data_IF_056019353952
#
_entry.id   IF_056019353952
#
_cell.length_a   1.000
_cell.length_b   1.000
_cell.length_c   1.000
_cell.angle_alpha   90.00
_cell.angle_beta   90.00
_cell.angle_gamma   90.00
#
_symmetry.space_group_name_H-M   'P 1'
#
loop_
_entity.id
_entity.type
_entity.pdbx_description
1 polymer ?
#
# COMPACT_ATOMS: atom_id res chain seq x y z
N UNK A 1 1.22 -35.60 69.67
CA UNK A 1 0.15 -35.99 68.57
C UNK A 1 -0.70 -35.01 67.99
N UNK A 2 0.26 -34.17 66.93
CA UNK A 2 0.38 -34.66 65.07
C UNK A 2 -0.81 -34.99 64.96
N UNK A 3 -1.43 -33.57 64.06
CA UNK A 3 -1.94 -33.94 62.82
C UNK A 3 -2.81 -32.35 62.49
N UNK A 4 -1.73 -32.09 61.78
CA UNK A 4 -1.62 -31.68 60.38
C UNK A 4 -2.75 -30.72 59.45
N UNK A 5 -2.41 -29.55 59.70
CA UNK A 5 -3.67 -28.84 58.59
C UNK A 5 -2.87 -29.19 56.51
N UNK A 6 -4.37 -29.85 56.28
CA UNK A 6 -4.00 -30.21 54.77
C UNK A 6 -4.41 -28.70 54.04
N UNK A 7 -3.08 -27.81 53.24
CA UNK A 7 -3.91 -26.81 52.16
C UNK A 7 -3.82 -27.91 50.82
N UNK A 8 -4.94 -27.73 50.14
CA UNK A 8 -4.81 -28.34 48.82
C UNK A 8 -4.56 -27.08 47.99
N UNK A 9 -3.51 -27.31 47.28
CA UNK A 9 -3.01 -26.62 46.06
C UNK A 9 -3.81 -27.84 44.74
N UNK A 10 -4.64 -26.78 44.17
CA UNK A 10 -5.42 -27.01 42.56
C UNK A 10 -4.52 -26.89 41.98
N UNK A 11 -3.08 -27.31 41.91
CA UNK A 11 -2.29 -26.87 40.30
C UNK A 11 -3.21 -27.21 39.01
N UNK A 12 -3.71 -25.85 38.87
CA UNK A 12 -4.23 -26.12 37.10
C UNK A 12 -2.93 -26.21 36.13
N UNK A 13 -2.80 -27.43 35.55
CA UNK A 13 -2.20 -27.66 34.71
C UNK A 13 -3.00 -26.87 32.98
N UNK A 14 -2.44 -25.70 32.47
CA UNK A 14 -2.83 -25.57 31.50
C UNK A 14 -2.13 -26.76 30.31
N UNK A 15 -2.73 -27.51 30.18
CA UNK A 15 -2.20 -28.48 28.81
C UNK A 15 -1.92 -27.14 27.24
N UNK A 16 -1.41 -26.50 27.02
CA UNK A 16 -0.82 -26.23 25.86
C UNK A 16 -1.23 -27.24 24.82
N UNK A 17 -2.26 -27.49 23.87
CA UNK A 17 -2.14 -28.28 22.98
C UNK A 17 -1.12 -27.98 21.86
N UNK A 18 -0.07 -27.84 22.18
CA UNK A 18 1.21 -27.61 20.72
C UNK A 18 0.73 -28.53 20.00
N UNK A 19 -0.69 -28.14 19.13
CA UNK A 19 -0.61 -29.14 17.63
C UNK A 19 0.41 -29.16 16.85
N UNK A 20 1.58 -30.62 16.92
CA UNK A 20 2.38 -30.38 16.21
C UNK A 20 1.74 -30.46 14.99
N UNK A 21 1.64 -29.15 14.43
CA UNK A 21 1.91 -29.49 12.97
C UNK A 21 3.28 -29.79 12.31
N UNK A 22 3.50 -30.86 11.18
CA UNK A 22 4.36 -31.02 10.46
C UNK A 22 5.35 -30.04 10.13
N UNK A 23 5.88 -29.52 10.26
CA UNK A 23 6.65 -28.44 9.44
C UNK A 23 7.88 -28.66 8.27
N UNK A 24 7.61 -28.26 7.06
CA UNK A 24 9.02 -28.38 6.27
C UNK A 24 9.83 -27.54 6.80
N UNK A 25 11.15 -28.24 5.74
CA UNK A 25 12.07 -27.15 6.16
C UNK A 25 12.76 -27.09 4.54
N UNK A 26 13.06 -25.67 4.70
CA UNK A 26 13.60 -25.10 3.15
C UNK A 26 14.78 -25.47 2.85
N UNK A 27 14.93 -25.46 1.70
CA UNK A 27 16.30 -25.36 1.15
C UNK A 27 17.77 -24.83 1.80
N UNK A 28 17.43 -23.40 2.48
CA UNK A 28 18.53 -22.84 2.96
C UNK A 28 18.24 -23.16 4.88
N UNK A 29 17.42 -24.23 5.28
CA UNK A 29 16.68 -24.98 6.65
C UNK A 29 16.04 -23.64 7.13
N UNK A 30 15.25 -22.72 6.58
CA UNK A 30 14.10 -22.31 7.17
C UNK A 30 12.92 -23.05 7.20
N UNK A 31 12.33 -23.05 8.18
CA UNK A 31 11.30 -23.80 8.96
C UNK A 31 9.95 -22.73 8.35
N UNK A 32 9.21 -23.72 7.37
CA UNK A 32 7.55 -23.50 7.15
C UNK A 32 6.55 -24.55 7.44
N UNK A 33 5.58 -23.91 7.68
CA UNK A 33 4.15 -24.50 7.99
C UNK A 33 3.70 -25.50 6.19
N UNK A 34 3.89 -24.64 5.60
CA UNK A 34 3.71 -25.89 3.92
C UNK A 34 5.12 -25.57 3.40
N UNK A 35 5.60 -26.75 2.72
CA UNK A 35 6.49 -26.93 1.76
C UNK A 35 6.28 -25.90 0.58
N UNK A 36 5.39 -25.71 -0.17
CA UNK A 36 4.83 -25.25 -1.11
C UNK A 36 5.38 -23.40 -0.58
N UNK A 37 5.45 -22.78 0.13
CA UNK A 37 5.73 -21.74 1.34
C UNK A 37 7.88 -21.41 0.50
N UNK A 38 8.58 -22.64 0.38
CA UNK A 38 9.89 -22.47 0.54
C UNK A 38 10.55 -21.68 -0.29
N UNK A 39 8.99 -21.80 -1.99
CA UNK A 39 9.69 -20.71 -3.47
C UNK A 39 9.43 -19.10 -2.83
N UNK A 40 8.45 -18.78 -1.81
CA UNK A 40 8.29 -17.58 -1.47
C UNK A 40 9.86 -17.10 0.09
N UNK A 41 10.29 -17.81 0.39
CA UNK A 41 11.37 -17.87 1.12
C UNK A 41 12.94 -17.62 0.39
N UNK A 42 13.16 -17.97 -1.23
CA UNK A 42 13.93 -17.71 -1.65
C UNK A 42 13.86 -16.44 -2.44
N UNK A 43 12.48 -16.37 -3.13
CA UNK A 43 11.66 -14.79 -3.60
C UNK A 43 11.63 -13.59 -2.83
N UNK A 44 11.41 -13.55 -1.36
CA UNK A 44 11.67 -12.88 -0.03
C UNK A 44 12.87 -11.77 0.15
N UNK A 45 14.03 -13.20 -0.29
CA UNK A 45 15.49 -13.19 -0.01
C UNK A 45 15.83 -12.17 -1.28
N UNK A 46 15.50 -12.29 -2.24
CA UNK A 46 15.71 -11.98 -4.15
C UNK A 46 15.64 -10.53 -3.92
N UNK A 47 13.94 -10.64 -3.79
CA UNK A 47 13.66 -9.14 -4.07
C UNK A 47 13.96 -7.82 -2.97
N UNK A 48 14.22 -8.57 -1.93
CA UNK A 48 15.09 -7.46 -0.57
C UNK A 48 16.71 -7.25 -1.00
N UNK A 49 17.12 -8.06 -1.50
CA UNK A 49 18.79 -7.88 -2.12
C UNK A 49 18.89 -7.31 -3.42
N UNK A 50 17.62 -7.77 -4.45
CA UNK A 50 18.32 -7.11 -5.99
C UNK A 50 16.77 -6.14 -6.33
N UNK A 51 15.88 -5.84 -5.43
CA UNK A 51 14.90 -4.92 -5.42
C UNK A 51 14.67 -3.91 -5.08
N UNK A 52 14.35 -4.33 -3.79
CA UNK A 52 14.32 -3.37 -2.40
C UNK A 52 15.20 -2.42 -1.91
N UNK A 53 16.44 -2.97 -1.48
CA UNK A 53 17.51 -3.32 -1.43
C UNK A 53 16.67 -2.74 0.36
N UNK A 54 15.78 -3.31 1.17
CA UNK A 54 15.43 -3.27 2.45
C UNK A 54 14.91 -1.27 2.62
N UNK A 55 14.77 -0.82 1.43
CA UNK A 55 13.99 0.52 1.49
C UNK A 55 12.81 0.74 0.76
N UNK A 56 11.94 1.36 1.72
CA UNK A 56 10.75 2.05 1.71
C UNK A 56 11.29 3.42 0.18
N UNK A 57 10.85 2.83 -1.09
CA UNK A 57 11.74 3.70 -2.02
C UNK A 57 10.59 3.18 -2.81
N UNK A 58 10.97 3.71 -4.19
CA UNK A 58 9.78 3.78 -5.53
C UNK A 58 9.46 1.91 -6.07
N UNK A 59 10.20 1.12 -6.04
CA UNK A 59 10.16 -0.06 -6.35
C UNK A 59 9.33 -0.79 -5.49
N UNK A 60 9.00 -0.41 -4.20
CA UNK A 60 8.08 -0.55 -3.27
C UNK A 60 6.65 0.24 -3.54
N UNK A 61 6.96 1.59 -4.16
CA UNK A 61 6.15 1.68 -4.08
C UNK A 61 4.84 1.59 -5.37
N UNK A 62 5.60 1.13 -6.55
CA UNK A 62 5.14 0.92 -7.77
C UNK A 62 5.08 -0.77 -7.92
N UNK A 63 5.52 -1.60 -6.91
CA UNK A 63 5.02 -2.81 -6.96
C UNK A 63 3.85 -2.93 -5.54
N UNK A 64 3.20 -2.24 -4.54
CA UNK A 64 2.00 -2.10 -4.36
C UNK A 64 1.04 -1.48 -4.76
N UNK A 65 1.47 -0.46 -5.78
CA UNK A 65 0.31 -0.16 -7.02
C UNK A 65 0.09 -0.91 -8.07
N UNK A 66 0.91 -1.68 -8.37
CA UNK A 66 0.79 -2.82 -9.41
C UNK A 66 -0.19 -3.80 -8.54
N UNK A 67 0.15 -4.26 -7.54
CA UNK A 67 -0.88 -5.04 -6.80
C UNK A 67 -2.25 -4.43 -6.90
N UNK A 68 -2.52 -3.11 -6.85
CA UNK A 68 -4.22 -2.90 -7.01
C UNK A 68 -4.58 -3.19 -8.16
N UNK A 69 -3.62 -2.48 -9.54
CA UNK A 69 -3.79 -2.76 -10.46
C UNK A 69 -4.22 -3.92 -10.98
N UNK A 70 -3.37 -4.95 -10.97
CA UNK A 70 -3.63 -6.23 -11.29
C UNK A 70 -5.32 -6.42 -10.45
N UNK A 71 -5.15 -6.33 -8.71
CA UNK A 71 -6.65 -7.36 -8.41
C UNK A 71 -7.55 -6.63 -9.07
N UNK A 72 -7.56 -5.15 -8.85
CA UNK A 72 -9.19 -4.47 -9.20
C UNK A 72 -9.23 -5.00 -10.96
N UNK A 73 -8.32 -5.38 -11.72
CA UNK A 73 -9.04 -5.95 -12.90
C UNK A 73 -9.82 -7.17 -12.92
N UNK A 74 -10.59 -6.73 -12.55
CA UNK A 74 -11.89 -7.55 -12.33
C UNK A 74 -13.19 -7.10 -11.89
N UNK A 75 -14.98 -7.94 -12.62
CA UNK A 75 -15.56 -6.68 -12.26
C UNK A 75 -16.95 -8.25 -12.14
N UNK A 76 -17.51 -7.48 -11.07
CA UNK A 76 -18.53 -8.91 -11.10
C UNK A 76 -19.82 -8.79 -11.75
N UNK A 77 -20.45 -7.96 -11.76
CA UNK A 77 -21.31 -7.41 -12.95
C UNK A 77 -21.39 -7.83 -14.91
N UNK A 78 -19.93 -7.78 -15.21
CA UNK A 78 -19.52 -8.16 -16.20
C UNK A 78 -19.10 -9.91 -16.19
N UNK A 79 -18.51 -10.73 -15.47
CA UNK A 79 -17.96 -11.71 -14.64
C UNK A 79 -17.03 -12.13 -15.28
N UNK A 80 -16.31 -13.11 -15.83
CA UNK A 80 -15.05 -13.54 -16.21
C UNK A 80 -14.16 -13.28 -17.27
N UNK A 81 -15.23 -12.31 -17.93
CA UNK A 81 -14.81 -11.90 -19.59
C UNK A 81 -14.20 -10.74 -19.12
N UNK A 82 -14.00 -10.13 -18.10
CA UNK A 82 -13.61 -8.83 -17.60
C UNK A 82 -12.23 -9.00 -17.18
N UNK A 83 -11.83 -9.89 -17.00
CA UNK A 83 -10.50 -10.16 -15.82
C UNK A 83 -10.42 -10.41 -14.81
N UNK A 84 -9.53 -11.18 -14.83
CA UNK A 84 -9.36 -12.62 -13.29
C UNK A 84 -8.97 -12.18 -12.22
N UNK A 85 -8.82 -10.48 -11.90
CA UNK A 85 -8.47 -10.30 -10.60
C UNK A 85 -7.12 -10.59 -10.00
N UNK A 86 -6.79 -10.22 -9.13
CA UNK A 86 -5.03 -10.85 -8.69
C UNK A 86 -4.61 -11.77 -9.38
N UNK A 87 -4.50 -11.91 -10.45
CA UNK A 87 -4.03 -13.23 -11.27
C UNK A 87 -2.83 -12.82 -11.99
N UNK A 88 -1.96 -11.94 -11.85
CA UNK A 88 -1.00 -11.08 -12.63
C UNK A 88 -0.99 -11.23 -13.95
N UNK A 89 -1.91 -10.88 -14.50
CA UNK A 89 -2.51 -10.83 -15.84
C UNK A 89 -1.51 -9.47 -16.36
N UNK A 90 -1.25 -8.18 -15.73
CA UNK A 90 -0.33 -7.28 -16.28
C UNK A 90 1.00 -8.06 -16.86
N UNK A 91 1.80 -8.72 -15.92
CA UNK A 91 2.75 -9.42 -16.81
C UNK A 91 2.92 -10.24 -17.27
N UNK A 92 1.64 -10.97 -17.53
CA UNK A 92 1.81 -12.19 -18.19
C UNK A 92 1.00 -11.51 -19.53
N UNK A 93 0.54 -10.39 -19.86
CA UNK A 93 0.11 -9.97 -20.75
C UNK A 93 0.46 -8.28 -20.91
N UNK A 94 1.94 -7.97 -21.11
CA UNK A 94 2.62 -6.59 -20.51
C UNK A 94 2.09 -5.43 -21.67
N UNK A 95 2.06 -6.12 -23.15
CA UNK A 95 1.83 -5.42 -24.27
C UNK A 95 0.29 -5.09 -23.85
N UNK A 96 -0.79 -5.36 -23.05
CA UNK A 96 -1.96 -4.88 -23.13
C UNK A 96 -2.53 -4.03 -21.90
N UNK A 97 -2.42 -4.45 -20.91
CA UNK A 97 -3.30 -4.08 -19.63
C UNK A 97 -2.20 -2.60 -19.02
N UNK A 98 -1.32 -2.62 -19.22
CA UNK A 98 0.27 -1.42 -18.88
C UNK A 98 -0.18 0.01 -19.61
N UNK A 99 -0.39 -0.62 -21.14
CA UNK A 99 -0.79 0.20 -22.38
C UNK A 99 -2.38 1.18 -21.88
N UNK A 100 -3.18 0.66 -20.97
CA UNK A 100 -4.38 1.31 -21.10
C UNK A 100 -4.04 2.83 -20.28
N UNK A 101 -4.79 4.17 -20.55
CA UNK A 101 -4.70 5.79 -19.97
C UNK A 101 -4.92 5.18 -17.95
N UNK A 102 -5.21 4.63 -17.85
CA UNK A 102 -5.78 4.13 -16.25
C UNK A 102 -4.29 3.31 -15.62
N UNK A 103 -3.23 2.88 -16.64
CA UNK A 103 -2.57 2.44 -15.95
C UNK A 103 -1.09 2.68 -16.35
N UNK A 104 -1.22 4.08 -16.73
CA UNK A 104 0.11 5.15 -17.19
C UNK A 104 1.41 4.55 -15.87
N UNK A 105 2.39 4.48 -16.25
CA UNK A 105 3.71 4.03 -15.61
C UNK A 105 3.32 2.23 -14.70
N UNK A 106 2.46 1.97 -14.79
CA UNK A 106 2.38 0.27 -14.45
C UNK A 106 3.74 -0.47 -15.05
N UNK A 107 3.98 0.18 -15.98
CA UNK A 107 4.92 -0.95 -17.15
C UNK A 107 6.29 -0.95 -16.43
N UNK A 108 6.54 -0.26 -15.30
CA UNK A 108 7.96 -0.21 -14.70
C UNK A 108 8.07 -1.10 -13.54
N UNK A 109 7.00 -1.58 -12.94
CA UNK A 109 6.81 -2.38 -12.34
C UNK A 109 6.32 -3.67 -12.54
N UNK A 110 6.10 -3.38 -14.03
CA UNK A 110 5.83 -5.41 -14.81
C UNK A 110 7.35 -5.48 -15.20
N UNK A 111 8.39 -4.56 -15.29
CA UNK A 111 9.44 -4.73 -16.18
C UNK A 111 10.34 -5.30 -14.83
N UNK A 112 10.37 -4.47 -13.90
CA UNK A 112 11.75 -4.75 -13.06
C UNK A 112 11.35 -6.26 -11.99
N UNK A 113 9.66 -6.60 -11.98
CA UNK A 113 9.10 -8.02 -11.54
C UNK A 113 9.44 -8.89 -12.24
N UNK A 114 9.40 -8.99 -13.57
CA UNK A 114 9.40 -9.58 -14.49
C UNK A 114 10.54 -10.90 -14.81
N UNK A 115 11.72 -10.36 -14.50
CA UNK A 115 12.83 -11.24 -14.38
C UNK A 115 12.79 -12.34 -13.15
N UNK A 116 12.07 -11.97 -12.19
CA UNK A 116 11.95 -13.25 -10.86
C UNK A 116 11.29 -14.28 -11.65
N UNK A 117 10.35 -14.33 -12.47
CA UNK A 117 9.93 -15.46 -12.63
C UNK A 117 10.50 -16.23 -13.68
N UNK A 118 12.07 -16.03 -13.90
CA UNK A 118 12.70 -17.02 -14.50
C UNK A 118 13.62 -17.31 -13.47
N UNK A 119 13.58 -17.24 -12.28
CA UNK A 119 14.56 -18.09 -11.39
C UNK A 119 13.46 -18.20 -10.45
N UNK A 120 12.41 -17.69 -10.02
CA UNK A 120 12.01 -18.64 -8.92
C UNK A 120 10.74 -19.08 -9.44
N UNK A 121 10.26 -20.49 -8.88
CA UNK A 121 8.47 -21.18 -9.41
C UNK A 121 7.66 -20.54 -8.94
N UNK A 122 7.13 -19.49 -9.36
CA UNK A 122 6.14 -19.02 -8.41
C UNK A 122 4.70 -18.35 -9.96
N UNK A 123 3.75 -17.94 -9.62
CA UNK A 123 2.78 -17.61 -10.60
C UNK A 123 3.33 -15.66 -10.58
N UNK A 124 2.86 -15.46 -12.01
CA UNK A 124 2.85 -13.62 -11.90
C UNK A 124 1.93 -13.31 -10.61
N UNK A 125 0.49 -13.63 -10.86
CA UNK A 125 -0.14 -13.31 -9.66
C UNK A 125 0.09 -13.67 -8.25
N UNK A 126 0.90 -14.38 -7.82
CA UNK A 126 2.16 -14.75 -6.63
C UNK A 126 3.08 -13.74 -6.74
N UNK A 127 3.63 -12.99 -7.83
CA UNK A 127 4.99 -12.80 -7.29
C UNK A 127 4.44 -11.20 -7.48
N UNK A 128 3.15 -10.60 -8.09
CA UNK A 128 2.85 -8.71 -7.40
C UNK A 128 2.50 -8.91 -6.48
N UNK A 129 1.52 -9.97 -5.75
CA UNK A 129 0.81 -9.76 -4.40
C UNK A 129 1.95 -10.21 -3.16
N UNK A 130 3.14 -10.92 -3.62
CA UNK A 130 4.05 -11.07 -2.71
C UNK A 130 5.31 -10.39 -2.36
N UNK A 131 5.71 -9.60 -3.86
CA UNK A 131 6.46 -8.30 -3.69
C UNK A 131 5.96 -7.02 -3.16
N UNK A 132 4.66 -6.85 -3.25
CA UNK A 132 3.66 -5.59 -2.70
C UNK A 132 3.91 -5.75 -1.14
N UNK A 133 3.21 -7.05 -1.04
CA UNK A 133 3.51 -7.51 0.61
C UNK A 133 4.74 -7.66 1.81
N UNK A 134 5.68 -7.73 0.68
CA UNK A 134 7.52 -7.65 0.94
C UNK A 134 7.75 -6.12 0.97
N UNK A 135 7.62 -5.47 0.18
CA UNK A 135 8.48 -4.61 0.05
C UNK A 135 7.72 -3.10 1.11
N UNK A 136 6.64 -3.43 1.20
CA UNK A 136 5.66 -2.57 2.47
C UNK A 136 6.58 -2.81 3.50
N UNK A 137 7.17 -4.19 4.16
CA UNK A 137 7.36 -4.30 5.35
C UNK A 137 8.86 -3.18 5.56
N UNK A 138 9.39 -2.29 4.17
CA UNK A 138 10.54 -1.62 4.75
C UNK A 138 10.31 -0.12 4.85
N UNK A 139 8.51 -0.08 5.36
CA UNK A 139 8.11 1.39 4.98
C UNK A 139 7.55 1.54 6.86
N UNK A 140 8.76 2.06 7.57
CA UNK A 140 8.18 2.24 8.80
C UNK A 140 6.71 2.41 8.95
N UNK A 141 6.14 1.38 9.93
CA UNK A 141 4.67 1.94 10.13
C UNK A 141 3.30 0.93 9.44
N UNK A 142 3.86 0.41 8.64
CA UNK A 142 3.38 -0.25 7.28
C UNK A 142 2.81 -1.81 8.38
N UNK A 143 1.90 -2.76 8.09
CA UNK A 143 1.24 -3.47 8.89
C UNK A 143 2.02 -5.26 7.74
N UNK A 144 2.32 -6.02 8.24
CA UNK A 144 2.83 -7.19 7.67
C UNK A 144 1.41 -7.93 6.92
N UNK A 145 1.35 -7.89 5.59
CA UNK A 145 0.13 -8.66 5.02
C UNK A 145 0.04 -9.48 5.35
N UNK A 146 -1.19 -10.26 5.64
CA UNK A 146 -1.01 -11.47 4.72
C UNK A 146 -0.96 -11.68 3.30
N UNK A 147 -0.45 -13.28 3.50
CA UNK A 147 -0.17 -13.60 1.72
C UNK A 147 -0.34 -15.10 1.66
N UNK A 148 -1.45 -15.43 0.67
CA UNK A 148 -1.96 -16.92 0.59
C UNK A 148 -1.37 -16.84 -0.89
N UNK A 149 -0.58 -17.76 -0.74
CA UNK A 149 0.43 -18.46 -2.33
C UNK A 149 -0.91 -19.45 -2.96
N UNK A 150 -0.64 -19.70 -4.26
CA UNK A 150 -0.68 -20.93 -5.49
C UNK A 150 -1.81 -20.14 -6.55
N UNK A 151 -1.76 -19.00 -6.87
CA UNK A 151 -2.63 -17.96 -7.76
C UNK A 151 -2.19 -18.71 -9.02
N UNK A 152 -3.24 -19.33 -9.77
CA UNK A 152 -2.99 -19.90 -10.68
C UNK A 152 -2.43 -18.84 -12.55
N UNK A 153 -2.15 -19.31 -13.28
CA UNK A 153 -2.17 -18.56 -14.33
C UNK A 153 -3.21 -17.73 -14.48
N UNK A 154 -2.93 -16.28 -15.12
CA UNK A 154 -4.19 -15.54 -15.58
C UNK A 154 -4.48 -16.55 -17.34
N UNK A 155 -5.73 -16.52 -17.43
CA UNK A 155 -6.26 -16.78 -18.59
C UNK A 155 -6.10 -15.67 -19.81
N UNK A 156 -6.43 -14.40 -19.31
CA UNK A 156 -6.83 -13.61 -20.46
C UNK A 156 -6.12 -11.85 -19.52
N UNK A 157 -6.16 -11.31 -20.10
CA UNK A 157 -5.80 -9.84 -20.11
C UNK A 157 -7.10 -9.32 -19.56
N UNK A 158 -7.36 -8.19 -18.46
CA UNK A 158 -8.46 -7.17 -17.87
C UNK A 158 -8.85 -6.33 -19.28
N UNK A 159 -10.21 -6.02 -19.17
CA UNK A 159 -10.20 -5.14 -19.79
C UNK A 159 -10.33 -3.63 -20.05
N UNK A 160 -9.98 -2.60 -20.52
CA UNK A 160 -9.79 -1.03 -20.10
C UNK A 160 -11.03 -0.92 -19.57
N UNK A 161 -10.75 0.48 -18.23
CA UNK A 161 -12.22 1.27 -18.00
C UNK A 161 -11.97 0.47 -16.32
N UNK A 162 -11.42 -0.67 -15.88
CA UNK A 162 -11.69 -1.37 -14.40
C UNK A 162 -11.09 -0.73 -13.20
N UNK A 163 -9.75 0.14 -13.68
CA UNK A 163 -9.25 1.12 -12.94
C UNK A 163 -9.96 2.25 -12.29
N UNK A 164 -10.02 2.63 -11.58
CA UNK A 164 -10.33 4.08 -11.06
C UNK A 164 -9.33 5.06 -11.42
N UNK A 165 -9.90 6.28 -12.01
CA UNK A 165 -8.60 7.27 -12.51
C UNK A 165 -8.89 8.38 -11.70
N UNK A 166 -7.97 9.23 -11.31
CA UNK A 166 -8.27 10.03 -10.71
C UNK A 166 -9.10 11.63 -9.90
N UNK A 167 -9.59 11.41 -11.73
CA UNK A 167 -10.42 12.23 -12.47
C UNK A 167 -11.69 11.92 -12.00
N UNK A 168 -12.18 11.09 -11.65
CA UNK A 168 -13.06 9.86 -11.25
C UNK A 168 -14.05 10.58 -9.83
N UNK A 169 -15.49 10.96 -10.40
CA UNK A 169 -15.82 11.20 -9.39
C UNK A 169 -16.06 10.48 -7.99
N UNK A 170 -16.87 10.67 -6.88
CA UNK A 170 -16.73 9.40 -6.17
C UNK A 170 -17.98 8.80 -5.95
N UNK A 171 -19.20 9.01 -6.72
CA UNK A 171 -20.02 8.19 -7.33
C UNK A 171 -19.65 6.82 -7.97
N UNK A 172 -18.82 7.18 -8.99
CA UNK A 172 -17.80 6.46 -10.05
C UNK A 172 -16.75 5.62 -9.01
N UNK A 173 -16.18 6.10 -8.20
CA UNK A 173 -15.11 5.47 -7.75
C UNK A 173 -15.55 4.30 -6.71
N UNK A 174 -16.79 4.59 -5.82
CA UNK A 174 -17.41 3.75 -4.82
C UNK A 174 -18.30 3.05 -5.49
N UNK A 175 -18.82 3.07 -6.84
CA UNK A 175 -19.80 1.97 -7.71
C UNK A 175 -18.03 1.00 -8.22
N UNK A 176 -17.28 1.38 -8.76
CA UNK A 176 -16.22 0.49 -9.07
C UNK A 176 -15.29 -0.69 -8.33
N UNK A 177 -14.96 0.11 -7.14
CA UNK A 177 -14.45 -0.06 -6.41
C UNK A 177 -16.03 -1.26 -5.29
N UNK A 178 -17.04 -1.22 -5.60
CA UNK A 178 -18.15 -2.36 -5.11
C UNK A 178 -18.23 -3.47 -5.81
N UNK A 179 -18.15 -3.03 -7.26
CA UNK A 179 -18.16 -4.09 -8.18
C UNK A 179 -17.04 -4.99 -8.31
N UNK A 180 -15.83 -4.14 -8.27
CA UNK A 180 -14.56 -5.00 -8.62
C UNK A 180 -13.83 -5.97 -7.36
N UNK A 181 -14.41 -5.31 -6.27
CA UNK A 181 -14.34 -5.95 -4.98
C UNK A 181 -14.85 -6.12 -3.84
N UNK A 182 -16.37 -5.62 -3.92
CA UNK A 182 -17.18 -5.34 -3.00
C UNK A 182 -16.70 -4.84 -1.98
N UNK A 183 -16.20 -3.97 -2.21
CA UNK A 183 -15.42 -2.81 -1.13
C UNK A 183 -16.35 -1.50 -0.32
N UNK A 184 -16.58 -1.72 0.61
CA UNK A 184 -17.73 -0.69 1.10
C UNK A 184 -16.63 0.69 0.91
N UNK A 185 -17.41 1.74 1.36
CA UNK A 185 -16.80 3.26 1.36
C UNK A 185 -15.79 3.22 2.19
N UNK A 186 -15.76 2.67 3.39
CA UNK A 186 -15.18 2.50 4.71
C UNK A 186 -13.42 2.02 4.01
N UNK A 187 -13.77 0.59 3.27
CA UNK A 187 -12.69 0.00 2.99
C UNK A 187 -12.05 0.41 1.90
N UNK A 188 -12.54 1.38 1.02
CA UNK A 188 -12.10 2.31 0.17
C UNK A 188 -11.39 3.19 0.34
N UNK A 189 -11.90 4.26 1.92
CA UNK A 189 -10.95 4.76 2.09
C UNK A 189 -9.47 4.13 3.37
N UNK A 190 -9.87 3.11 2.97
CA UNK A 190 -8.64 1.85 4.34
C UNK A 190 -7.88 1.71 2.88
N UNK A 191 -7.63 1.53 1.76
CA UNK A 191 -6.62 0.97 0.77
C UNK A 191 -6.47 2.25 0.52
N UNK A 192 -6.81 3.01 0.64
CA UNK A 192 -5.88 4.82 0.23
C UNK A 192 -5.47 4.84 1.68
N UNK A 193 -5.06 4.44 2.29
CA UNK A 193 -3.82 4.22 3.44
C UNK A 193 -2.26 4.16 2.25
N UNK A 194 -2.47 3.70 1.23
CA UNK A 194 -1.17 3.38 0.54
C UNK A 194 -1.06 4.52 -0.03
N UNK A 195 -1.66 5.97 -0.52
CA UNK A 195 -1.17 6.89 -0.36
C UNK A 195 0.19 8.28 0.48
N UNK A 196 0.20 7.07 1.56
CA UNK A 196 0.93 7.66 2.71
C UNK A 196 2.32 7.63 1.88
N UNK A 197 2.52 6.37 1.12
CA UNK A 197 3.79 5.74 0.59
C UNK A 197 3.96 5.54 -1.05
N UNK A 198 2.86 6.79 -1.39
CA UNK A 198 2.81 7.08 -2.72
C UNK A 198 3.43 8.38 -3.67
N UNK A 199 3.85 8.07 -4.45
CA UNK A 199 4.36 9.43 -5.40
C UNK A 199 3.54 9.09 -7.07
N UNK A 200 3.96 10.62 -7.32
CA UNK A 200 2.87 10.42 -9.38
C UNK A 200 4.12 10.64 -9.85
N UNK A 201 4.51 10.09 -11.07
CA UNK A 201 5.63 10.36 -12.64
C UNK A 201 4.96 11.13 -13.43
N UNK A 202 3.50 11.18 -13.43
CA UNK A 202 2.68 10.74 -14.49
C UNK A 202 1.51 11.63 -14.82
N UNK A 203 0.57 12.58 -13.74
CA UNK A 203 -0.03 13.42 -13.78
C UNK A 203 0.08 14.43 -14.36
N UNK A 204 1.47 15.35 -13.67
CA UNK A 204 1.83 16.14 -14.47
C UNK A 204 3.06 16.02 -15.51
N UNK A 205 3.19 16.23 -16.25
CA UNK A 205 4.41 15.60 -17.74
C UNK A 205 5.57 16.25 -17.52
N UNK A 206 5.48 17.08 -16.43
CA UNK A 206 6.87 17.81 -16.47
C UNK A 206 7.86 17.61 -15.04
N UNK A 207 7.02 16.79 -14.30
CA UNK A 207 7.83 16.38 -12.72
C UNK A 207 7.60 14.83 -13.06
N UNK A 208 8.82 14.28 -11.67
CA UNK A 208 8.29 12.79 -11.83
C UNK A 208 8.02 13.23 -10.29
N UNK A 209 7.73 11.68 -9.51
CA UNK A 209 8.92 11.33 -8.07
C UNK A 209 7.53 12.56 -7.23
N UNK A 210 6.62 12.96 -7.75
CA UNK A 210 5.76 13.98 -6.80
C UNK A 210 4.83 13.26 -5.90
N UNK A 211 5.00 13.62 -4.53
CA UNK A 211 4.44 12.66 -3.49
C UNK A 211 3.27 13.06 -2.93
N UNK A 212 2.23 12.31 -2.54
CA UNK A 212 0.75 12.87 -2.46
C UNK A 212 0.43 13.16 -0.38
N UNK A 213 1.82 13.28 -0.12
CA UNK A 213 2.09 13.59 1.35
C UNK A 213 3.32 14.35 1.77
N UNK A 214 3.82 14.75 3.15
CA UNK A 214 5.05 15.22 3.37
C UNK A 214 6.01 14.12 3.64
N UNK A 215 5.69 12.57 3.81
CA UNK A 215 6.49 11.62 4.59
C UNK A 215 5.87 10.17 3.46
N UNK A 216 6.63 10.11 2.28
CA UNK A 216 6.09 9.41 1.38
C UNK A 216 7.11 7.86 0.93
N UNK A 217 7.71 7.66 2.39
CA UNK A 217 8.41 6.81 3.25
C UNK A 217 8.40 6.47 3.97
N UNK A 218 7.05 6.88 4.53
CA UNK A 218 6.63 6.35 5.88
C UNK A 218 5.14 5.91 6.13
N UNK A 219 4.44 5.18 6.19
CA UNK A 219 3.45 4.61 6.40
C UNK A 219 2.26 5.29 7.45
N UNK A 220 1.93 6.29 7.39
CA UNK A 220 1.60 6.91 8.92
C UNK A 220 0.54 7.78 8.10
N UNK A 221 0.08 8.67 8.95
CA UNK A 221 -1.86 9.03 9.03
C UNK A 221 -1.35 10.39 8.25
N UNK A 222 -0.22 10.71 8.06
CA UNK A 222 -0.47 12.18 6.91
C UNK A 222 -1.11 12.75 5.67
N UNK A 223 -1.36 11.86 5.02
CA UNK A 223 -2.02 11.55 4.01
C UNK A 223 -3.49 12.25 4.24
N UNK A 224 -3.87 11.46 5.31
CA UNK A 224 -5.64 11.75 6.11
C UNK A 224 -5.59 13.70 6.37
N UNK A 225 -4.42 13.96 6.73
CA UNK A 225 -4.63 15.17 7.67
C UNK A 225 -4.56 16.47 6.36
N UNK A 226 -3.01 15.87 5.25
CA UNK A 226 -2.82 16.79 4.35
C UNK A 226 -3.88 17.14 3.46
N UNK A 227 -4.40 16.23 2.49
CA UNK A 227 -5.68 15.98 2.13
C UNK A 227 -6.42 16.75 2.66
N UNK A 228 -7.05 17.21 3.56
CA UNK A 228 -7.73 17.87 4.74
C UNK A 228 -7.61 19.61 4.55
N UNK A 229 -5.96 19.53 4.15
CA UNK A 229 -5.74 21.04 4.35
C UNK A 229 -6.08 21.93 2.87
N UNK A 230 -6.47 23.13 3.60
CA UNK A 230 -6.46 24.63 2.33
C UNK A 230 -5.53 24.14 1.13
N UNK A 231 -5.67 23.76 -0.42
CA UNK A 231 -4.81 23.82 -1.01
C UNK A 231 -4.63 25.80 -1.39
N UNK A 232 -3.22 25.34 -1.79
CA UNK A 232 -2.75 27.03 -1.82
C UNK A 232 -1.55 26.92 -3.28
N UNK A 233 -1.60 25.88 -4.36
CA UNK A 233 -1.21 25.79 -5.08
C UNK A 233 -0.54 24.29 -6.36
N UNK A 234 0.17 24.52 -7.12
CA UNK A 234 0.12 22.61 -7.76
C UNK A 234 1.84 22.95 -7.76
N UNK A 235 2.41 21.56 -7.40
CA UNK A 235 3.79 21.33 -7.17
C UNK A 235 4.60 21.88 -8.94
N UNK A 236 4.07 21.62 -9.98
CA UNK A 236 4.64 21.63 -11.08
C UNK A 236 3.76 22.87 -12.41
N UNK A 237 2.97 22.40 -12.88
CA UNK A 237 2.36 23.01 -14.25
C UNK A 237 0.51 22.93 -13.61
N UNK A 238 -0.10 24.04 -13.89
CA UNK A 238 -1.66 24.07 -13.75
C UNK A 238 -2.39 23.74 -14.58
N UNK A 239 -3.35 23.00 -14.34
CA UNK A 239 -4.67 22.15 -15.40
C UNK A 239 -4.22 21.32 -15.48
N UNK A 240 -3.30 20.10 -14.98
CA UNK A 240 -3.47 18.89 -15.35
C UNK A 240 -4.77 17.62 -14.65
N UNK A 241 -5.25 17.00 -15.94
CA UNK A 241 -6.55 15.79 -15.56
C UNK A 241 -6.30 15.16 -14.51
N UNK A 242 -7.31 15.68 -12.99
CA UNK A 242 -7.11 14.69 -11.80
C UNK A 242 -6.40 15.19 -10.72
N UNK A 243 -5.68 16.62 -11.34
CA UNK A 243 -5.10 17.19 -10.26
C UNK A 243 -6.17 18.34 -9.33
N UNK A 244 -5.96 18.60 -7.91
CA UNK A 244 -6.40 19.56 -7.27
C UNK A 244 -5.21 20.46 -6.30
N UNK A 245 -5.50 21.57 -6.47
CA UNK A 245 -4.66 22.43 -5.25
C UNK A 245 -3.80 21.51 -4.07
N UNK A 246 -2.88 21.44 -4.05
CA UNK A 246 -2.12 20.77 -3.11
C UNK A 246 -1.38 22.84 -1.71
N UNK A 247 -1.71 21.77 -0.67
CA UNK A 247 -0.90 22.64 0.68
C UNK A 247 0.53 22.72 0.50
N UNK A 248 1.10 21.72 0.41
CA UNK A 248 2.63 22.05 0.22
C UNK A 248 3.07 21.70 -1.22
N UNK A 249 3.03 22.84 -1.73
CA UNK A 249 3.47 22.64 -2.99
C UNK A 249 4.82 23.39 -3.62
N UNK A 250 5.04 23.42 -2.41
CA UNK A 250 6.47 24.43 -2.81
C UNK A 250 8.21 22.95 -3.25
N UNK A 251 8.19 23.18 -4.71
CA UNK A 251 8.94 22.67 -5.26
C UNK A 251 10.49 23.45 -5.26
N UNK A 252 11.91 22.74 -5.10
CA UNK A 252 13.16 22.83 -5.03
C UNK A 252 14.04 21.65 -5.58
N UNK A 253 14.81 21.93 -6.42
CA UNK A 253 15.81 20.78 -7.23
C UNK A 253 14.72 19.38 -7.39
N UNK A 254 15.57 18.38 -7.37
CA UNK A 254 14.17 16.94 -7.27
C UNK A 254 13.45 16.69 -5.55
N UNK A 255 13.55 17.69 -5.05
CA UNK A 255 12.86 17.45 -3.74
C UNK A 255 11.47 18.54 -4.74
N UNK A 256 10.16 17.53 -4.97
CA UNK A 256 9.30 18.50 -5.48
C UNK A 256 8.43 18.35 -4.25
N UNK A 257 7.39 19.68 -4.30
CA UNK A 257 6.24 19.59 -3.53
C UNK A 257 5.06 18.54 -3.70
N UNK A 258 4.44 18.76 -2.87
CA UNK A 258 3.26 17.53 -2.72
C UNK A 258 2.29 18.15 -3.93
N UNK A 259 1.83 16.73 -4.56
CA UNK A 259 0.22 16.52 -5.38
C UNK A 259 -0.78 16.20 -4.30
N UNK A 260 -2.04 17.05 -4.52
CA UNK A 260 -3.30 16.41 -4.46
C UNK A 260 -4.09 15.77 -5.75
N UNK A 261 -4.36 14.59 -6.01
CA UNK A 261 -5.48 13.65 -6.46
C UNK A 261 -7.05 14.66 -6.27
N UNK A 262 -7.46 14.97 -7.19
CA UNK A 262 -8.98 15.12 -7.51
C UNK A 262 -9.94 14.00 -6.69
N UNK A 263 -9.62 12.99 -7.26
CA UNK A 263 -10.33 11.84 -6.43
C UNK A 263 -10.10 11.96 -4.79
N UNK A 264 -8.60 12.18 -4.36
CA UNK A 264 -8.40 12.39 -2.80
C UNK A 264 -8.96 13.50 -2.39
N UNK A 265 -9.24 14.51 -2.85
CA UNK A 265 -9.43 15.65 -2.61
C UNK A 265 -10.98 15.44 -2.21
N UNK A 266 -11.72 14.79 -2.97
CA UNK A 266 -12.89 14.55 -3.14
C UNK A 266 -13.51 13.34 -1.93
N UNK A 267 -13.09 12.83 -2.28
CA UNK A 267 -13.28 11.40 -1.12
C UNK A 267 -12.82 12.08 0.24
N UNK A 268 -12.27 12.67 0.70
CA UNK A 268 -12.38 13.12 1.91
C UNK A 268 -13.08 14.26 2.42
N UNK A 269 -13.95 14.65 1.29
CA UNK A 269 -14.95 15.81 1.23
C UNK A 269 -16.24 15.24 1.32
N UNK A 270 -16.70 14.14 0.64
CA UNK A 270 -17.91 13.36 0.68
C UNK A 270 -18.63 12.83 1.81
N UNK A 271 -19.55 13.23 1.90
CA UNK A 271 -20.96 12.66 3.28
C UNK A 271 -20.48 11.66 3.53
N UNK A 272 -20.28 10.54 2.45
CA UNK A 272 -20.09 8.95 2.76
C UNK A 272 -18.87 8.55 2.98
N UNK A 273 -17.77 9.11 3.08
CA UNK A 273 -16.10 8.93 3.27
C UNK A 273 -15.74 9.69 3.90
N UNK A 274 -16.20 11.39 4.38
CA UNK A 274 -14.81 12.07 5.00
C UNK A 274 -15.05 11.82 6.44
N UNK A 275 -15.86 11.13 7.10
CA UNK A 275 -15.88 10.42 9.01
C UNK A 275 -14.71 9.88 8.49
N UNK A 276 -14.92 8.78 7.84
CA UNK A 276 -14.03 7.97 7.53
C UNK A 276 -12.53 7.81 7.44
N UNK A 277 -12.10 8.97 6.29
CA UNK A 277 -10.90 9.71 6.45
C UNK A 277 -10.37 10.57 7.54
N UNK A 278 -11.33 11.44 8.08
CA UNK A 278 -10.62 11.87 9.35
C UNK A 278 -10.53 11.04 10.31
N UNK A 279 -11.30 9.83 10.23
CA UNK A 279 -11.02 9.02 11.41
C UNK A 279 -9.90 8.08 11.35
N UNK A 280 -8.94 8.56 10.49
CA UNK A 280 -7.55 8.11 10.63
C UNK A 280 -6.45 8.84 10.87
N UNK A 281 -6.94 10.60 10.70
CA UNK A 281 -6.36 11.05 11.22
C UNK A 281 -5.74 10.91 12.99
N UNK A 282 -4.34 11.03 12.76
CA UNK A 282 -3.41 10.89 14.15
C UNK A 282 -4.15 9.22 14.97
N UNK A 283 -4.45 8.59 13.87
CA UNK A 283 -4.91 6.76 14.55
C UNK A 283 -4.29 5.88 13.65
N UNK A 284 -2.99 5.63 14.17
CA UNK A 284 -2.23 4.42 13.45
C UNK A 284 -2.59 3.48 13.70
N UNK A 285 -2.96 2.74 14.37
CA UNK A 285 -3.64 1.81 14.95
C UNK A 285 -4.41 1.10 13.75
N UNK A 286 -5.76 2.19 14.04
CA UNK A 286 -7.03 2.21 12.95
C UNK A 286 -6.73 1.66 11.72
N UNK A 287 -5.32 2.99 11.17
CA UNK A 287 -5.37 3.03 9.48
C UNK A 287 -4.48 1.72 9.06
N UNK A 288 -3.42 0.90 9.89
CA UNK A 288 -2.97 -0.06 10.22
C UNK A 288 -3.46 -1.07 10.05
N UNK A 289 -4.51 -1.58 10.82
CA UNK A 289 -5.06 -2.59 11.37
C UNK A 289 -6.32 -3.05 9.62
N UNK A 290 -7.07 -1.48 9.44
CA UNK A 290 -7.92 -1.32 8.56
C UNK A 290 -7.36 -1.94 6.66
N UNK A 291 -6.26 -1.09 6.50
CA UNK A 291 -5.48 -1.33 5.35
C UNK A 291 -4.79 -2.90 5.38
N UNK A 292 -4.58 -2.91 6.59
CA UNK A 292 -4.43 -4.87 6.61
C UNK A 292 -5.45 -5.89 6.05
N UNK A 293 -6.60 -5.48 6.72
CA UNK A 293 -7.82 -5.96 6.41
C UNK A 293 -8.29 -5.88 4.98
N UNK A 294 -8.35 -4.83 4.37
CA UNK A 294 -8.96 -5.03 3.12
C UNK A 294 -7.59 -4.92 2.01
N UNK A 295 -6.38 -4.88 2.22
CA UNK A 295 -5.58 -6.22 2.02
C UNK A 295 -5.72 -6.96 1.40
N UNK A 296 -5.64 -8.10 2.42
CA UNK A 296 -6.12 -9.05 2.59
C UNK A 296 -7.48 -9.78 2.01
N UNK A 297 -8.20 -8.82 1.50
CA UNK A 297 -9.62 -8.92 0.63
C UNK A 297 -9.21 -8.84 -0.99
N UNK A 298 -8.52 -7.42 -1.01
CA UNK A 298 -8.20 -7.27 -2.70
C UNK A 298 -7.00 -8.42 -2.66
N UNK A 299 -5.83 -8.77 -2.06
CA UNK A 299 -5.08 -9.79 -2.62
C UNK A 299 -5.29 -10.96 -3.07
N UNK A 300 -7.03 -11.66 -2.83
CA UNK A 300 -7.81 -12.75 -3.21
C UNK A 300 -9.19 -12.07 -4.31
N UNK A 301 -8.79 -11.15 -4.55
CA UNK A 301 -9.97 -10.41 -5.83
C UNK A 301 -9.85 -11.55 -7.13
N UNK A 302 -11.03 -12.46 -7.44
CA UNK A 302 -11.47 -13.74 -8.20
C UNK A 302 -10.61 -14.94 -8.01
N UNK A 303 -9.94 -15.01 -6.89
CA UNK A 303 -9.61 -16.14 -6.68
C UNK A 303 -10.35 -17.38 -5.08
N UNK A 304 -10.18 -18.67 -5.73
CA UNK A 304 -10.82 -19.81 -4.61
C UNK A 304 -9.97 -19.68 -3.32
N UNK A 305 -10.01 -18.78 -2.30
CA UNK A 305 -8.83 -19.17 -1.26
C UNK A 305 -8.87 -20.54 -0.40
N UNK A 306 -9.33 -21.33 -0.99
CA UNK A 306 -9.49 -22.50 -0.27
C UNK A 306 -8.39 -23.86 -1.01
N UNK A 307 -8.13 -23.18 -2.60
CA UNK A 307 -6.87 -23.59 -3.09
C UNK A 307 -5.73 -22.89 -3.11
N UNK A 308 -5.98 -21.74 -2.12
CA UNK A 308 -4.34 -20.87 -1.68
C UNK A 308 -3.97 -21.58 -0.67
N UNK A 309 -2.65 -21.53 -0.45
CA UNK A 309 -2.04 -21.85 1.12
C UNK A 309 -1.37 -20.37 1.75
N UNK A 310 -1.92 -20.47 2.70
CA UNK A 310 -1.05 -19.46 3.66
C UNK A 310 0.71 -19.42 4.12
N UNK A 311 1.48 -18.49 3.16
CA UNK A 311 2.79 -18.42 3.80
C UNK A 311 2.85 -17.05 4.30
N UNK A 312 2.29 -16.25 5.03
CA UNK A 312 2.20 -15.01 5.54
C UNK A 312 3.64 -15.19 7.22
N UNK A 313 3.97 -16.34 6.86
CA UNK A 313 4.63 -16.43 7.91
C UNK A 313 6.33 -16.29 7.35
N UNK A 314 6.51 -15.77 6.10
CA UNK A 314 7.52 -15.62 5.04
C UNK A 314 7.90 -14.11 4.86
N UNK A 315 6.52 -13.21 4.79
CA UNK A 315 6.51 -11.97 4.90
C UNK A 315 7.77 -11.44 6.12
N UNK A 316 8.12 -10.62 5.84
CA UNK A 316 9.16 -10.07 6.58
C UNK A 316 9.05 -9.36 7.75
N UNK A 317 8.92 -8.96 8.93
CA UNK A 317 9.17 -8.42 10.27
C UNK A 317 8.56 -6.90 9.75
N UNK A 318 7.19 -6.34 9.72
CA UNK A 318 6.82 -4.99 9.43
C UNK A 318 8.29 -3.64 10.12
N UNK A 319 8.56 -2.60 9.52
CA UNK A 319 9.30 -2.08 10.34
C UNK A 319 8.32 -0.96 11.38
N UNK A 320 8.55 -0.67 12.67
CA UNK A 320 7.54 -0.56 13.47
C UNK A 320 7.53 1.33 13.49
N UNK A 321 6.11 1.87 13.48
CA UNK A 321 6.07 3.00 13.23
C UNK A 321 6.71 4.11 13.84
N UNK A 322 7.23 5.37 13.21
CA UNK A 322 7.65 6.68 14.12
C UNK A 322 6.70 6.72 15.04
N UNK A 323 7.35 6.89 16.32
CA UNK A 323 6.36 6.85 17.45
C UNK A 323 5.96 8.44 17.90
N UNK A 324 6.32 9.41 16.19
CA UNK A 324 5.41 10.53 16.75
C UNK A 324 4.22 10.56 15.89
N UNK A 325 2.92 11.43 16.79
CA UNK A 325 1.99 11.54 16.40
C UNK A 325 1.63 12.63 15.02
N UNK A 326 0.67 12.48 14.45
CA UNK A 326 0.64 13.48 13.23
C UNK A 326 0.35 14.63 13.20
N UNK A 327 0.88 15.75 12.75
CA UNK A 327 1.35 17.08 12.96
C UNK A 327 1.27 17.63 11.76
N UNK A 328 0.81 18.89 12.17
CA UNK A 328 0.54 19.73 11.08
C UNK A 328 2.15 20.21 10.18
N UNK A 329 2.56 20.18 9.06
CA UNK A 329 3.28 20.62 8.47
C UNK A 329 3.71 22.28 8.65
N UNK A 330 5.34 22.05 8.72
CA UNK A 330 5.18 23.45 9.20
C UNK A 330 5.03 25.02 8.61
N UNK A 331 4.48 25.76 9.06
CA UNK A 331 3.31 26.88 8.71
C UNK A 331 1.90 26.78 8.44
N UNK A 332 1.71 25.01 8.59
CA UNK A 332 -0.11 24.86 8.51
C UNK A 332 -0.33 24.78 10.27
N UNK A 333 -1.74 25.05 10.41
CA UNK A 333 -2.18 24.84 11.56
C UNK A 333 -3.70 24.24 11.40
N UNK A 334 -4.28 24.10 12.23
CA UNK A 334 -5.95 24.01 12.44
C UNK A 334 -6.71 24.71 12.02
N UNK A 335 -6.35 26.14 11.56
CA UNK A 335 -7.00 27.30 10.61
C UNK A 335 -7.07 27.03 9.54
N UNK A 336 -5.71 26.02 8.96
CA UNK A 336 -5.93 25.38 7.04
C UNK A 336 -6.81 24.52 7.09
N UNK A 337 -7.64 23.53 8.01
CA UNK A 337 -8.57 22.34 7.89
C UNK A 337 -9.42 22.86 7.19
N UNK A 338 -9.96 22.36 6.29
CA UNK A 338 -11.26 21.90 5.51
C UNK A 338 -12.17 20.84 5.98
N UNK A 339 -12.89 20.97 7.44
CA UNK A 339 -13.67 19.68 7.99
C UNK A 339 -14.71 19.74 7.24
N UNK A 340 -15.14 18.04 7.05
CA UNK A 340 -15.89 17.13 6.40
C UNK A 340 -16.60 16.67 7.09
N UNK A 341 -15.98 16.09 8.18
CA UNK A 341 -16.94 15.63 9.12
C UNK A 341 -17.59 16.25 10.18
N UNK A 342 -19.40 16.27 9.57
CA UNK A 342 -19.63 16.80 11.27
C UNK A 342 -20.06 16.16 12.24
N UNK A 343 -19.98 14.54 12.46
CA UNK A 343 -20.33 14.26 13.70
C UNK A 343 -19.10 13.68 14.74
N UNK A 344 -18.15 13.91 14.63
CA UNK A 344 -16.54 13.74 14.86
C UNK A 344 -15.78 15.16 15.33
N UNK A 345 -15.54 15.46 16.29
CA UNK A 345 -14.27 17.02 16.63
C UNK A 345 -12.88 16.01 15.53
N UNK A 346 -12.58 16.79 14.69
CA UNK A 346 -11.30 16.87 13.76
C UNK A 346 -10.08 17.25 15.05
N UNK A 347 -9.22 15.74 15.60
CA UNK A 347 -8.49 15.62 16.65
C UNK A 347 -7.52 16.81 16.80
N UNK A 348 -6.57 17.09 17.96
CA UNK A 348 -5.82 18.49 18.35
C UNK A 348 -4.30 17.84 18.44
N UNK A 349 -3.60 18.56 17.35
CA UNK A 349 -2.57 18.29 16.65
C UNK A 349 -1.47 19.19 16.90
N UNK A 350 -0.41 19.16 17.24
CA UNK A 350 0.84 20.18 17.28
C UNK A 350 1.33 20.11 15.55
N UNK A 351 1.78 21.62 15.55
CA UNK A 351 2.27 21.91 14.25
C UNK A 351 4.03 21.98 14.47
N UNK A 352 4.79 21.11 13.26
CA UNK A 352 5.86 21.41 13.04
C UNK A 352 6.45 22.63 13.44
N UNK A 353 7.61 22.92 13.92
CA UNK A 353 8.09 23.89 14.18
C UNK A 353 9.27 24.30 13.02
N UNK A 354 9.58 25.89 12.96
CA UNK A 354 10.03 26.69 12.09
C UNK A 354 9.30 27.13 10.89
N UNK A 355 9.83 27.07 9.71
CA UNK A 355 9.95 27.42 8.11
C UNK A 355 9.54 26.10 7.43
N UNK A 356 8.23 26.29 6.76
CA UNK A 356 7.88 25.02 5.52
C UNK A 356 9.33 24.59 4.77
N UNK A 357 8.83 22.95 5.18
CA UNK A 357 10.35 22.03 4.68
C UNK A 357 10.02 22.08 3.16
N UNK A 358 11.08 21.41 2.64
CA UNK A 358 11.22 20.79 1.42
C UNK A 358 10.60 19.41 1.87
N UNK A 359 9.97 18.42 1.19
CA UNK A 359 9.70 17.08 0.74
C UNK A 359 10.93 16.54 0.55
N UNK A 360 11.48 15.46 1.07
CA UNK A 360 13.01 14.88 0.65
C UNK A 360 12.08 13.98 -0.51
N UNK A 361 12.94 13.72 -1.97
CA UNK A 361 13.11 13.32 -2.91
C UNK A 361 13.80 11.94 -2.40
N UNK A 362 14.58 11.26 -1.53
CA UNK A 362 14.81 10.46 -1.44
C UNK A 362 14.80 10.07 -0.20
N UNK A 363 14.68 8.83 0.41
CA UNK A 363 14.45 8.47 1.56
C UNK A 363 15.70 8.42 2.68
N UNK A 364 15.22 8.51 4.01
CA UNK A 364 16.47 8.93 4.66
C UNK A 364 17.92 8.17 5.30
N UNK A 365 17.20 7.05 4.85
CA UNK A 365 18.08 5.99 4.84
C UNK A 365 19.46 6.00 3.71
N UNK A 366 18.89 6.65 2.84
CA UNK A 366 19.78 6.96 1.08
C UNK A 366 20.12 8.57 1.00
N UNK A 367 19.86 9.36 2.31
CA UNK A 367 20.64 10.70 2.25
C UNK A 367 19.49 12.10 2.15
N UNK A 368 18.21 11.50 1.75
CA UNK A 368 17.19 12.53 2.26
C UNK A 368 17.47 13.53 0.95
N UNK A 369 18.37 14.49 1.27
CA UNK A 369 18.07 15.60 0.25
C UNK A 369 19.48 15.33 -0.70
N UNK A 370 20.05 14.12 -0.57
CA UNK A 370 20.42 13.49 -1.83
C UNK A 370 19.99 13.66 -3.23
N UNK A 371 20.53 14.18 -4.49
CA UNK A 371 19.96 14.15 -5.85
C UNK A 371 20.19 13.07 -6.34
N UNK A 372 20.28 11.70 -5.86
CA UNK A 372 20.26 10.92 -6.21
C UNK A 372 20.44 9.23 -5.46
N UNK A 373 18.49 8.84 -5.55
CA UNK A 373 18.93 7.68 -4.89
C UNK A 373 17.57 6.78 -5.65
N UNK A 374 17.59 6.89 -7.07
CA UNK A 374 16.98 6.46 -7.86
C UNK A 374 18.03 4.99 -8.25
N UNK A 375 18.06 3.69 -8.12
CA UNK A 375 18.91 2.93 -8.85
C UNK A 375 19.27 3.25 -10.15
N UNK A 376 20.18 3.47 -10.51
CA UNK A 376 20.77 3.93 -12.10
C UNK A 376 19.72 2.95 -12.75
N UNK A 377 19.00 3.48 -13.49
CA UNK A 377 18.96 2.84 -14.71
C UNK A 377 19.68 1.74 -15.76
N UNK A 378 19.74 1.23 -15.40
CA UNK A 378 20.96 0.25 -15.77
C UNK A 378 21.45 -1.16 -15.01
N UNK A 379 20.76 -1.56 -13.71
CA UNK A 379 21.36 -2.64 -13.16
C UNK A 379 20.52 -3.86 -13.28
N UNK A 380 19.83 -4.67 -13.98
CA UNK A 380 20.02 -5.66 -14.35
C UNK A 380 19.95 -6.41 -15.48
#
# INVERSE_FOLDING_TARGET
MFFKSLLSLVTLAVAANAANYKRATCPDGTPVSNEACCAFVSLKNDLQANLFGGVCGEEAHESLRLAFHDAIGFSKSIGPSAGGGADGSPISFPDVEPNFPANLGIADSVDFLTPFLAVHNVSSGDLIQFAAAVGITNCPGAPRLEFLGGRPPPIAPSIIGLVPEPQDNVTSILARMEDGGSFSPEEVIALLSSHSIARSDHVDPTIMAVPFDSTPFVFDTQIFLEVLLKGTGVPGTSGNLGEALSPLPTSSGENVGEMRLQSDDSLARDPRTACTWQSFVNNQEAMTSKFQAVMAKLAVIGQDTRKLFDCSEVIPAALPPARKPATFPAGKNRADVQVSCFTEPFPTLSTDPGKATLIPHCPPSQGGDADDCDSDEGSL
#
